data_IF_322507168126
#
_entry.id   IF_322507168126
#
_cell.length_a   1.000
_cell.length_b   1.000
_cell.length_c   1.000
_cell.angle_alpha   90.00
_cell.angle_beta   90.00
_cell.angle_gamma   90.00
#
_symmetry.space_group_name_H-M   'P 1'
#
loop_
_entity.id
_entity.type
_entity.pdbx_description
1 polymer ?
#
# COMPACT_ATOMS: atom_id res chain seq x y z
N UNK A 1 -29.36 11.91 0.71
CA UNK A 1 -28.03 13.17 0.38
C UNK A 1 -27.05 12.60 1.12
N UNK A 2 -26.85 12.92 2.54
CA UNK A 2 -26.08 12.50 3.54
C UNK A 2 -24.96 11.62 3.42
N UNK A 3 -25.92 10.81 3.76
CA UNK A 3 -25.17 9.21 3.34
C UNK A 3 -24.54 9.00 2.00
N UNK A 4 -24.85 9.44 0.90
CA UNK A 4 -24.44 9.23 0.02
C UNK A 4 -23.13 9.71 -0.61
N UNK A 5 -23.42 11.50 0.34
CA UNK A 5 -22.13 12.10 -0.22
C UNK A 5 -20.97 11.56 0.69
N UNK A 6 -20.98 11.30 1.73
CA UNK A 6 -20.18 10.88 2.57
C UNK A 6 -19.37 9.48 2.22
N UNK A 7 -20.30 8.69 1.72
CA UNK A 7 -19.99 7.37 1.11
C UNK A 7 -18.80 7.53 0.02
N UNK A 8 -19.18 8.78 -0.72
CA UNK A 8 -18.29 9.55 -2.27
C UNK A 8 -16.58 10.07 -1.37
N UNK A 9 -17.27 10.65 -0.57
CA UNK A 9 -15.92 11.55 0.03
C UNK A 9 -14.99 10.25 0.54
N UNK A 10 -15.21 9.71 1.37
CA UNK A 10 -15.08 8.64 2.19
C UNK A 10 -14.17 7.62 1.16
N UNK A 11 -14.65 6.97 -0.30
CA UNK A 11 -14.40 6.51 -1.27
C UNK A 11 -12.94 7.14 -1.80
N UNK A 12 -12.80 8.63 -2.04
CA UNK A 12 -12.18 9.53 -3.09
C UNK A 12 -11.04 9.51 -1.48
N UNK A 13 -10.92 9.73 -0.55
CA UNK A 13 -10.29 10.04 0.52
C UNK A 13 -9.93 8.67 0.53
N UNK A 14 -9.99 7.49 0.38
CA UNK A 14 -9.02 6.41 0.50
C UNK A 14 -8.45 5.91 -1.02
N UNK A 15 -8.88 6.68 -1.98
CA UNK A 15 -8.06 6.39 -3.22
C UNK A 15 -7.25 7.14 -3.41
N UNK A 16 -7.16 8.49 -2.78
CA UNK A 16 -5.99 9.47 -2.32
C UNK A 16 -5.09 8.89 -1.63
N UNK A 17 -5.49 7.98 -0.38
CA UNK A 17 -4.19 7.54 0.42
C UNK A 17 -3.78 6.39 -0.42
N UNK A 18 -4.31 5.45 -1.00
CA UNK A 18 -3.94 4.22 -2.16
C UNK A 18 -2.37 5.32 -2.63
N UNK A 19 -2.84 6.18 -3.38
CA UNK A 19 -2.21 6.69 -4.18
C UNK A 19 -0.80 7.50 -3.62
N UNK A 20 -1.13 8.14 -2.72
CA UNK A 20 -0.06 8.76 -1.78
C UNK A 20 0.92 7.91 -1.03
N UNK A 21 0.38 6.55 -0.75
CA UNK A 21 1.30 5.10 -0.38
C UNK A 21 1.93 4.71 -1.68
N UNK A 22 1.94 4.04 -2.66
CA UNK A 22 2.39 4.35 -3.74
C UNK A 22 3.13 5.07 -4.10
N UNK A 23 2.80 6.70 -4.51
CA UNK A 23 4.07 6.92 -4.73
C UNK A 23 4.93 7.64 -3.47
N UNK A 24 5.09 7.46 -2.17
CA UNK A 24 5.85 7.34 -1.15
C UNK A 24 6.63 6.01 -1.49
N UNK A 25 6.30 5.08 -1.88
CA UNK A 25 6.63 3.76 -1.86
C UNK A 25 7.87 4.06 -3.41
N UNK A 26 7.55 4.74 -4.39
CA UNK A 26 8.15 4.92 -5.28
C UNK A 26 8.84 5.83 -4.79
N UNK A 27 9.10 6.93 -4.58
CA UNK A 27 10.04 7.70 -3.62
C UNK A 27 11.06 6.83 -2.73
N UNK A 28 10.27 6.44 -2.17
CA UNK A 28 11.77 6.07 -0.87
C UNK A 28 12.23 4.64 -2.22
N UNK A 29 11.82 4.29 -2.87
CA UNK A 29 12.46 2.85 -3.48
C UNK A 29 13.65 3.67 -4.71
N UNK A 30 13.52 4.89 -5.33
CA UNK A 30 13.85 5.63 -5.71
C UNK A 30 15.48 6.27 -5.08
N UNK A 31 14.75 7.05 -3.97
CA UNK A 31 16.03 6.91 -3.20
C UNK A 31 17.04 5.91 -2.53
N UNK A 32 16.43 4.87 -2.46
CA UNK A 32 17.45 3.93 -2.06
C UNK A 32 18.48 3.04 -3.38
N UNK A 33 17.71 3.32 -4.54
CA UNK A 33 18.10 2.73 -6.07
C UNK A 33 19.24 3.98 -6.66
N UNK A 34 18.84 5.48 -6.12
CA UNK A 34 19.65 6.19 -7.41
C UNK A 34 20.30 7.53 -5.84
N UNK A 35 20.97 7.96 -5.68
CA UNK A 35 21.66 9.01 -4.97
C UNK A 35 21.32 10.27 -5.25
N UNK A 36 21.04 11.33 -4.35
CA UNK A 36 20.45 12.19 -4.76
C UNK A 36 18.68 12.26 -4.24
N UNK A 37 18.31 11.60 -4.25
CA UNK A 37 16.68 12.09 -4.09
C UNK A 37 16.31 11.57 -2.38
N UNK A 38 16.02 13.19 -2.18
CA UNK A 38 15.40 13.19 -0.94
C UNK A 38 13.59 12.41 -0.53
N UNK A 39 13.67 11.67 0.36
CA UNK A 39 12.10 11.10 0.33
C UNK A 39 11.51 12.14 1.19
N UNK A 40 12.05 13.08 2.40
CA UNK A 40 10.76 14.21 2.75
C UNK A 40 10.66 15.15 1.91
N UNK A 41 11.33 15.29 1.12
CA UNK A 41 11.53 16.72 0.28
C UNK A 41 10.54 16.44 -0.62
N UNK A 42 10.34 15.10 -1.66
CA UNK A 42 8.95 14.82 -2.36
C UNK A 42 7.60 14.43 -1.55
N UNK A 43 7.47 13.84 -0.71
CA UNK A 43 6.56 13.23 0.10
C UNK A 43 5.97 13.43 1.31
N UNK A 44 7.08 14.66 1.79
CA UNK A 44 6.94 15.11 3.45
C UNK A 44 6.80 14.20 4.36
N UNK A 45 7.13 14.37 5.68
CA UNK A 45 7.34 13.46 6.46
C UNK A 45 6.57 12.73 7.01
N UNK A 46 5.39 12.68 6.60
CA UNK A 46 3.86 11.73 6.78
C UNK A 46 4.45 10.44 5.96
N UNK A 47 4.72 11.18 4.29
CA UNK A 47 5.17 9.45 3.35
C UNK A 47 6.28 9.00 3.87
N UNK A 48 7.61 9.65 4.65
CA UNK A 48 8.92 8.94 5.01
C UNK A 48 8.00 8.42 5.83
N UNK A 49 7.53 8.43 6.98
CA UNK A 49 6.90 7.87 7.81
C UNK A 49 6.33 6.39 7.72
N UNK A 50 5.36 6.41 7.15
CA UNK A 50 4.68 5.72 6.51
C UNK A 50 5.42 4.76 5.82
N UNK A 51 5.98 5.04 4.21
CA UNK A 51 6.68 3.75 3.73
C UNK A 51 8.17 3.40 4.33
N UNK A 52 8.41 3.82 5.19
CA UNK A 52 9.63 2.94 6.01
C UNK A 52 9.27 2.16 6.20
N UNK A 53 8.37 2.06 7.28
CA UNK A 53 8.21 1.02 8.39
C UNK A 53 7.07 -0.21 7.59
N UNK A 54 6.54 0.54 6.65
CA UNK A 54 5.91 -0.74 5.72
C UNK A 54 6.86 -2.02 5.12
N UNK A 55 8.00 -1.06 4.41
CA UNK A 55 8.93 -1.65 4.00
C UNK A 55 9.84 -2.49 4.88
N UNK A 56 10.10 -2.16 6.17
CA UNK A 56 10.33 -2.52 7.22
C UNK A 56 9.88 -4.03 7.46
N UNK A 57 8.51 -3.99 8.02
CA UNK A 57 7.74 -4.97 8.02
C UNK A 57 7.74 -6.07 7.51
N UNK A 58 7.22 -5.67 6.28
CA UNK A 58 6.91 -6.51 5.47
C UNK A 58 8.19 -6.66 3.98
N UNK A 59 8.95 -5.68 4.31
CA UNK A 59 9.93 -5.94 2.79
C UNK A 59 9.23 -5.51 1.48
N UNK A 60 9.95 -5.19 1.17
CA UNK A 60 9.77 -4.46 -0.63
C UNK A 60 8.58 -5.31 -1.12
N UNK A 61 8.39 -6.99 -1.62
CA UNK A 61 7.56 -7.61 -1.92
C UNK A 61 6.50 -6.85 -1.34
N UNK A 62 5.99 -7.22 0.10
CA UNK A 62 4.55 -7.31 0.68
C UNK A 62 4.08 -5.77 0.60
N UNK A 63 5.33 -4.61 1.26
CA UNK A 63 4.71 -3.15 1.17
C UNK A 63 4.34 -3.10 -0.29
N UNK A 64 4.64 -3.21 -1.03
CA UNK A 64 3.67 -2.72 -2.29
C UNK A 64 2.40 -3.54 -2.68
N UNK A 65 2.08 -3.79 -1.84
CA UNK A 65 0.27 -4.32 -1.95
C UNK A 65 -0.22 -4.13 -0.95
N UNK A 66 0.36 -2.93 0.11
CA UNK A 66 -0.45 -2.42 1.06
C UNK A 66 -1.01 -0.72 0.23
N UNK A 67 -1.04 -0.30 -1.18
CA UNK A 67 -1.65 0.60 -1.61
C UNK A 67 -2.81 0.07 -2.12
N UNK A 68 -2.99 -1.01 -2.46
CA UNK A 68 -4.33 -1.72 -2.70
C UNK A 68 -5.11 -2.46 -1.83
N UNK A 69 -5.41 -2.02 -0.59
CA UNK A 69 -5.95 -2.11 0.71
C UNK A 69 -6.72 -1.04 0.17
N UNK A 70 -6.55 0.33 0.62
CA UNK A 70 -7.58 1.36 0.34
C UNK A 70 -8.30 1.20 -0.69
N UNK A 71 -7.29 1.31 -1.98
CA UNK A 71 -8.19 1.21 -3.55
C UNK A 71 -9.20 0.31 -3.42
N UNK A 72 -8.89 -1.21 -3.38
CA UNK A 72 -9.99 -1.79 -3.66
C UNK A 72 -11.22 -1.54 -2.60
N UNK A 73 -11.19 -0.91 -1.40
CA UNK A 73 -12.17 -0.46 -0.27
C UNK A 73 -12.97 0.90 -0.88
N UNK A 74 -12.13 1.35 -1.81
CA UNK A 74 -12.67 2.70 -2.62
C UNK A 74 -13.18 1.89 -3.35
N UNK A 75 -13.15 1.06 -4.17
CA UNK A 75 -13.73 0.74 -5.39
C UNK A 75 -15.25 0.17 -5.12
N UNK A 76 -15.13 -0.59 -3.59
CA UNK A 76 -16.58 -1.03 -3.20
C UNK A 76 -16.95 -0.02 -2.61
N UNK A 77 -16.71 1.08 -1.96
CA UNK A 77 -17.58 2.39 -1.76
C UNK A 77 -18.21 3.00 -2.96
N UNK A 78 -17.58 2.81 -4.22
CA UNK A 78 -17.93 3.59 -5.49
C UNK A 78 -19.45 2.57 -6.04
N UNK A 79 -19.20 1.55 -5.38
CA UNK A 79 -20.03 0.66 -5.67
C UNK A 79 -19.75 -0.55 -7.01
N UNK A 80 -18.48 -0.06 -7.41
CA UNK A 80 -18.03 -0.91 -8.40
C UNK A 80 -17.50 -2.29 -7.52
N UNK A 81 -17.41 -2.27 -6.72
CA UNK A 81 -16.86 -4.18 -6.18
C UNK A 81 -18.12 -4.44 -4.98
N UNK A 82 -18.71 -5.47 -5.23
CA UNK A 82 -19.44 -6.46 -4.25
C UNK A 82 -19.07 -6.54 -2.80
N UNK A 83 -19.80 -6.64 -1.78
CA UNK A 83 -18.37 -6.35 -0.20
C UNK A 83 -18.38 -8.14 0.32
N UNK A 84 -18.89 -8.93 -0.78
CA UNK A 84 -18.58 -10.26 -0.31
C UNK A 84 -16.99 -10.24 -1.56
N UNK A 85 -16.62 -9.58 -2.25
CA UNK A 85 -15.81 -9.49 -3.35
C UNK A 85 -14.31 -8.70 -2.41
N UNK A 86 -15.22 -7.31 -2.29
CA UNK A 86 -14.00 -6.49 -1.31
C UNK A 86 -13.59 -7.43 0.21
N UNK A 87 -13.99 -8.43 0.75
CA UNK A 87 -13.84 -9.44 1.77
C UNK A 87 -12.58 -10.49 1.11
N UNK A 88 -13.10 -10.72 0.36
CA UNK A 88 -12.30 -11.71 -0.64
C UNK A 88 -10.94 -11.20 -0.84
N UNK A 89 -10.98 -10.17 -0.87
CA UNK A 89 -10.10 -9.32 -1.46
C UNK A 89 -8.89 -8.65 -0.65
N UNK A 90 -9.76 -8.20 0.55
CA UNK A 90 -9.04 -8.05 1.75
C UNK A 90 -8.30 -9.68 2.06
N UNK A 91 -8.62 -10.58 2.65
CA UNK A 91 -8.57 -11.85 2.58
C UNK A 91 -6.69 -12.17 2.00
N UNK A 92 -7.02 -12.16 0.64
CA UNK A 92 -6.21 -12.44 -0.27
C UNK A 92 -4.81 -11.41 -0.40
N UNK A 93 -5.31 -10.09 -0.36
CA UNK A 93 -3.98 -9.09 -0.14
C UNK A 93 -3.38 -9.46 1.34
N UNK A 94 -4.00 -10.05 2.52
CA UNK A 94 -3.31 -10.18 3.71
C UNK A 94 -2.57 -11.41 3.26
N UNK A 95 -2.99 -12.74 2.88
CA UNK A 95 -2.42 -13.48 2.57
C UNK A 95 -1.00 -13.54 1.52
N UNK A 96 -1.03 -12.88 0.12
CA UNK A 96 -0.38 -12.40 -0.61
C UNK A 96 1.13 -11.12 0.28
N UNK A 97 0.31 -10.80 1.24
CA UNK A 97 1.38 -9.70 2.07
C UNK A 97 2.31 -10.62 2.73
N UNK A 98 2.03 -11.03 3.33
CA UNK A 98 2.31 -12.18 4.49
C UNK A 98 3.06 -13.32 3.05
N UNK A 99 2.89 -14.04 2.65
CA UNK A 99 3.56 -14.89 2.11
C UNK A 99 4.39 -14.64 0.98
N UNK A 100 4.32 -13.47 0.05
CA UNK A 100 5.24 -13.06 -0.93
C UNK A 100 6.66 -12.53 -0.48
N UNK A 101 6.91 -12.28 0.47
CA UNK A 101 7.78 -11.81 1.41
C UNK A 101 8.78 -13.40 1.72
N UNK A 102 8.28 -13.67 2.36
CA UNK A 102 8.49 -15.46 2.84
C UNK A 102 8.98 -16.17 1.77
N UNK A 103 7.91 -16.10 0.74
CA UNK A 103 8.34 -17.03 -0.48
C UNK A 103 9.99 -16.25 -1.45
N UNK A 104 9.88 -14.91 -1.00
CA UNK A 104 10.91 -13.94 -2.17
C UNK A 104 12.09 -14.28 -1.09
N UNK A 105 12.47 -14.67 0.27
CA UNK A 105 13.15 -14.25 1.22
C UNK A 105 13.69 -16.18 1.24
N UNK A 106 13.02 -17.23 1.48
CA UNK A 106 13.10 -18.86 1.14
C UNK A 106 14.25 -19.13 -0.77
N UNK A 107 13.24 -17.81 -1.39
CA UNK A 107 13.92 -18.15 -2.88
C UNK A 107 15.52 -17.97 -3.09
N UNK A 108 15.78 -16.73 -2.70
CA UNK A 108 16.55 -15.56 -2.77
C UNK A 108 18.17 -16.04 -1.73
N UNK A 109 17.61 -17.03 -1.01
CA UNK A 109 18.61 -17.81 -0.09
C UNK A 109 19.45 -16.47 0.65
N UNK A 110 18.41 -15.55 0.97
CA UNK A 110 18.22 -14.46 1.83
C UNK A 110 18.39 -15.67 3.24
N UNK A 111 19.56 -15.52 3.75
CA UNK A 111 19.25 -15.98 5.49
C UNK A 111 19.07 -14.68 6.29
N UNK A 112 17.63 -15.13 6.54
CA UNK A 112 17.23 -13.94 8.01
C UNK A 112 18.01 -13.44 8.94
N UNK A 113 19.07 -12.89 8.56
CA UNK A 113 20.02 -12.51 9.76
C UNK A 113 20.05 -11.10 10.18
#
# INVERSE_FOLDING_TARGET
>A
MRAALKRELTAIGLLLLAVFLAGALIVLGLAQLRGGVDVRANVGWVGAHLARPLVALLGWPGALLVPLVPAVHALRLFGRLESEADRSWMIFLVGLALLVPALVALGTGLRLG
#
